data_IF_642600419822
#
_entry.id   IF_642600419822
#
_cell.length_a   1.000
_cell.length_b   1.000
_cell.length_c   1.000
_cell.angle_alpha   90.00
_cell.angle_beta   90.00
_cell.angle_gamma   90.00
#
_symmetry.space_group_name_H-M   'P 1'
#
loop_
_entity.id
_entity.type
_entity.pdbx_description
1 polymer ?
#
# COMPACT_ATOMS: atom_id res chain seq x y z
N UNK A 1 44.11 -1.90 46.72
CA UNK A 1 45.46 -1.36 45.59
C UNK A 1 44.40 -0.08 44.85
N UNK A 2 45.01 0.98 44.93
CA UNK A 2 44.05 2.16 44.15
C UNK A 2 44.76 2.26 42.80
N UNK A 3 42.91 3.09 42.12
CA UNK A 3 42.89 4.12 41.25
C UNK A 3 44.14 3.49 39.90
N UNK A 4 43.83 4.14 38.73
CA UNK A 4 43.55 5.67 38.27
C UNK A 4 42.98 5.60 36.84
N UNK A 5 42.20 6.33 36.26
CA UNK A 5 41.66 6.83 34.62
C UNK A 5 42.98 7.63 34.64
N UNK A 6 43.10 7.82 33.02
CA UNK A 6 43.45 8.95 32.33
C UNK A 6 43.94 8.99 30.85
N UNK A 7 43.04 9.26 29.69
CA UNK A 7 43.08 10.73 29.24
C UNK A 7 44.04 10.88 28.16
N UNK A 8 43.77 12.22 27.28
CA UNK A 8 44.49 12.94 26.18
C UNK A 8 45.69 12.60 25.51
N UNK A 9 46.01 12.92 24.54
CA UNK A 9 45.71 14.30 23.67
C UNK A 9 46.20 14.13 22.18
N UNK A 10 45.62 14.99 21.14
CA UNK A 10 45.67 15.48 19.93
C UNK A 10 46.93 16.05 19.68
N UNK A 11 47.57 16.21 18.11
CA UNK A 11 48.17 16.96 17.00
C UNK A 11 47.29 17.18 15.92
N UNK A 12 46.62 18.17 15.41
CA UNK A 12 46.40 18.58 13.93
C UNK A 12 47.79 19.42 13.30
N UNK A 13 47.87 19.27 11.60
CA UNK A 13 48.67 20.07 11.03
C UNK A 13 48.20 20.12 9.50
N UNK A 14 47.56 21.29 9.50
CA UNK A 14 47.24 21.50 7.83
C UNK A 14 48.00 22.78 7.49
N UNK A 15 48.38 22.28 6.15
CA UNK A 15 48.60 23.28 5.15
C UNK A 15 49.24 22.33 3.56
N UNK A 16 48.29 22.56 2.65
CA UNK A 16 47.76 23.48 1.25
C UNK A 16 49.70 24.00 1.04
N UNK A 17 49.58 23.42 0.01
CA UNK A 17 50.35 23.69 -1.60
C UNK A 17 49.91 22.75 -2.69
N UNK A 18 49.16 23.08 -3.65
CA UNK A 18 49.06 24.04 -4.56
C UNK A 18 49.63 22.94 -5.91
N UNK A 19 48.88 22.66 -6.73
CA UNK A 19 48.82 22.82 -8.42
C UNK A 19 50.07 21.61 -8.80
N UNK A 20 49.48 20.50 -9.79
CA UNK A 20 49.79 20.72 -11.17
C UNK A 20 48.22 19.76 -11.85
N UNK A 21 47.59 20.27 -12.22
CA UNK A 21 46.43 19.88 -13.24
C UNK A 21 47.29 18.74 -14.48
N UNK A 22 46.53 17.47 -14.23
CA UNK A 22 46.41 17.07 -15.72
C UNK A 22 44.76 16.20 -15.40
N UNK A 23 44.20 17.37 -15.89
CA UNK A 23 42.67 17.16 -16.56
C UNK A 23 42.61 16.44 -17.52
N UNK A 24 42.54 15.53 -17.50
CA UNK A 24 41.94 14.33 -18.36
C UNK A 24 40.46 15.02 -18.58
N UNK A 25 40.25 15.59 -19.55
CA UNK A 25 39.08 16.03 -19.91
C UNK A 25 38.70 14.89 -20.71
N UNK A 26 37.87 13.98 -20.36
CA UNK A 26 37.16 12.81 -20.24
C UNK A 26 35.89 13.72 -21.23
N UNK A 27 36.19 14.22 -22.21
CA UNK A 27 34.23 14.84 -22.43
C UNK A 27 33.37 14.18 -21.72
N UNK A 28 32.58 14.18 -20.77
CA UNK A 28 31.24 13.66 -20.32
C UNK A 28 30.55 14.26 -21.64
N UNK A 29 30.54 13.93 -22.69
CA UNK A 29 29.09 13.86 -23.67
C UNK A 29 28.57 12.80 -22.72
N UNK A 30 27.33 13.66 -21.52
CA UNK A 30 26.27 13.01 -21.45
C UNK A 30 25.38 13.14 -22.33
N UNK A 31 25.12 12.23 -23.58
CA UNK A 31 24.18 11.61 -24.05
C UNK A 31 22.85 11.53 -23.11
N UNK A 32 22.33 13.03 -23.19
CA UNK A 32 20.66 13.07 -23.21
C UNK A 32 20.20 12.22 -24.69
N UNK A 33 20.15 11.05 -23.88
CA UNK A 33 19.38 10.29 -24.40
C UNK A 33 17.58 10.74 -24.59
N UNK A 34 17.59 11.18 -25.59
CA UNK A 34 16.22 12.10 -25.36
C UNK A 34 15.47 10.59 -25.18
N UNK A 35 14.69 10.22 -24.26
CA UNK A 35 14.17 8.39 -23.98
C UNK A 35 12.78 8.90 -24.75
N UNK A 36 13.02 8.72 -26.07
CA UNK A 36 12.19 8.48 -26.94
C UNK A 36 10.76 7.43 -26.21
N UNK A 37 9.80 8.11 -25.86
CA UNK A 37 8.75 7.87 -25.26
C UNK A 37 7.98 6.60 -25.87
N UNK A 38 8.51 5.25 -25.53
CA UNK A 38 7.98 4.26 -26.75
C UNK A 38 6.30 4.10 -26.51
N UNK A 39 5.27 4.12 -27.45
CA UNK A 39 4.12 4.14 -27.59
C UNK A 39 3.33 3.03 -26.26
N UNK A 40 2.83 3.61 -25.35
CA UNK A 40 2.08 2.62 -24.24
C UNK A 40 0.97 2.06 -24.61
N UNK A 41 0.81 0.48 -24.70
CA UNK A 41 -0.48 0.23 -24.90
C UNK A 41 -1.41 0.79 -23.77
N UNK A 42 -2.79 1.06 -24.75
CA UNK A 42 -3.75 2.28 -24.15
C UNK A 42 -4.01 1.13 -22.82
N UNK A 43 -4.28 -0.62 -22.67
CA UNK A 43 -5.05 -1.53 -21.88
C UNK A 43 -4.29 -1.61 -20.31
N UNK A 44 -2.94 -0.93 -20.50
CA UNK A 44 -1.74 -1.11 -19.84
C UNK A 44 -1.42 0.15 -18.53
N UNK A 45 -2.21 0.91 -19.65
CA UNK A 45 -2.13 2.77 -18.74
C UNK A 45 -3.54 2.48 -17.25
N UNK A 46 -1.90 3.11 -16.60
CA UNK A 46 -2.72 3.56 -14.95
C UNK A 46 -2.39 4.92 -14.79
N UNK A 47 -2.45 5.39 -15.68
CA UNK A 47 -2.10 6.97 -15.00
C UNK A 47 -3.17 7.53 -14.85
N UNK A 48 -4.03 7.40 -15.08
CA UNK A 48 -5.59 8.00 -15.36
C UNK A 48 -5.98 8.40 -14.07
N UNK A 49 -5.92 9.43 -12.96
CA UNK A 49 -6.53 9.44 -12.02
C UNK A 49 -7.86 9.19 -12.46
N UNK A 50 -9.20 8.35 -11.56
CA UNK A 50 -10.61 7.94 -11.68
C UNK A 50 -11.14 8.55 -10.79
N UNK A 51 -12.36 9.15 -10.59
CA UNK A 51 -12.97 9.74 -10.10
C UNK A 51 -13.82 8.68 -8.97
N UNK A 52 -14.15 8.90 -7.72
CA UNK A 52 -14.87 7.72 -6.76
C UNK A 52 -16.08 7.31 -7.24
N UNK A 53 -16.58 8.53 -7.25
CA UNK A 53 -18.17 8.55 -7.95
C UNK A 53 -18.31 7.73 -9.31
N UNK A 54 -17.29 7.24 -10.14
CA UNK A 54 -17.22 6.75 -11.51
C UNK A 54 -17.36 5.35 -10.74
N UNK A 55 -15.98 4.84 -9.93
CA UNK A 55 -16.33 3.35 -9.23
C UNK A 55 -17.58 2.81 -8.97
N UNK A 56 -18.05 4.08 -7.59
CA UNK A 56 -19.36 3.82 -7.26
C UNK A 56 -20.20 3.50 -8.31
N UNK A 57 -20.78 3.70 -9.21
CA UNK A 57 -21.05 3.99 -10.65
C UNK A 57 -21.13 2.54 -11.52
N UNK A 58 -19.49 2.01 -11.90
CA UNK A 58 -19.33 1.53 -12.30
C UNK A 58 -19.81 -0.06 -11.30
N UNK A 59 -19.67 -0.16 -9.82
CA UNK A 59 -20.19 -1.40 -9.23
C UNK A 59 -22.01 -1.59 -9.64
N UNK A 60 -22.85 -0.62 -9.80
CA UNK A 60 -24.09 -0.80 -10.12
C UNK A 60 -24.16 -0.84 -11.46
N UNK A 61 -23.07 -1.22 -12.37
CA UNK A 61 -23.62 -1.13 -13.99
C UNK A 61 -23.95 -2.48 -14.37
N UNK A 62 -24.53 -2.92 -15.55
CA UNK A 62 -24.52 -3.85 -15.80
C UNK A 62 -23.60 -4.58 -16.15
N UNK A 63 -21.99 -3.64 -16.73
CA UNK A 63 -21.11 -4.08 -16.87
C UNK A 63 -20.31 -4.85 -15.96
N UNK A 64 -20.71 -3.91 -14.61
CA UNK A 64 -19.85 -5.09 -13.30
C UNK A 64 -20.58 -6.55 -13.32
N UNK A 65 -21.64 -6.18 -13.37
CA UNK A 65 -22.48 -7.81 -13.21
C UNK A 65 -22.69 -8.54 -14.16
N UNK A 66 -22.60 -8.57 -15.49
CA UNK A 66 -21.87 -9.35 -16.85
C UNK A 66 -20.12 -9.83 -16.27
N UNK A 67 -19.28 -8.97 -16.01
CA UNK A 67 -18.23 -9.80 -16.04
C UNK A 67 -17.86 -10.49 -14.58
N UNK A 68 -18.75 -10.31 -13.21
CA UNK A 68 -18.05 -10.74 -12.15
C UNK A 68 -19.61 -11.40 -11.18
N UNK A 69 -20.61 -11.37 -11.96
CA UNK A 69 -21.66 -11.89 -11.36
C UNK A 69 -22.05 -11.38 -9.79
N UNK A 70 -22.62 -12.68 -9.20
CA UNK A 70 -22.85 -12.41 -7.90
C UNK A 70 -21.55 -12.61 -6.87
N UNK A 71 -20.19 -13.12 -7.69
CA UNK A 71 -19.27 -14.11 -7.00
C UNK A 71 -18.65 -12.69 -5.98
N UNK A 72 -17.41 -12.79 -5.28
CA UNK A 72 -16.63 -11.04 -5.13
C UNK A 72 -15.26 -11.03 -6.15
N UNK A 73 -14.83 -9.88 -6.62
CA UNK A 73 -14.06 -9.66 -7.36
C UNK A 73 -12.86 -10.77 -7.49
N UNK A 74 -12.56 -10.91 -6.55
CA UNK A 74 -11.20 -11.87 -6.39
C UNK A 74 -11.63 -13.21 -6.62
N UNK A 75 -12.96 -13.88 -6.61
CA UNK A 75 -12.76 -15.04 -6.80
C UNK A 75 -12.87 -16.03 -8.20
N UNK A 76 -12.37 -15.17 -9.02
CA UNK A 76 -12.17 -15.63 -10.42
C UNK A 76 -10.50 -15.91 -10.64
N UNK A 77 -10.05 -14.81 -9.89
CA UNK A 77 -8.64 -14.86 -10.43
C UNK A 77 -7.58 -15.36 -9.43
N UNK A 78 -6.53 -16.27 -10.36
CA UNK A 78 -6.14 -17.94 -10.05
C UNK A 78 -4.10 -17.31 -9.84
N UNK A 79 -3.56 -17.09 -8.93
CA UNK A 79 -1.81 -16.86 -9.19
C UNK A 79 -1.30 -17.70 -9.58
N UNK A 80 -0.29 -17.07 -10.83
CA UNK A 80 0.58 -18.03 -10.95
C UNK A 80 1.67 -18.08 -10.16
N UNK A 81 2.20 -19.09 -9.92
CA UNK A 81 3.75 -19.58 -8.33
C UNK A 81 3.94 -21.02 -9.37
N UNK A 82 4.94 -21.01 -8.84
CA UNK A 82 6.27 -22.46 -8.83
C UNK A 82 5.17 -23.29 -8.01
N UNK A 83 5.32 -24.90 -8.26
CA UNK A 83 5.37 -25.82 -7.10
C UNK A 83 4.01 -25.97 -6.66
N UNK A 84 3.09 -26.88 -5.88
CA UNK A 84 2.09 -27.17 -5.28
C UNK A 84 1.59 -25.76 -4.30
N UNK A 85 2.91 -25.66 -3.54
CA UNK A 85 2.58 -24.27 -2.81
C UNK A 85 2.78 -22.99 -2.69
N UNK A 86 1.98 -21.94 -2.82
CA UNK A 86 2.08 -20.43 -3.41
C UNK A 86 3.07 -20.10 -2.08
N UNK A 87 3.70 -19.27 -2.54
CA UNK A 87 4.83 -18.28 -1.46
C UNK A 87 3.95 -17.54 -0.40
N UNK A 88 3.80 -17.33 0.62
CA UNK A 88 2.99 -16.93 1.89
C UNK A 88 2.95 -15.24 1.53
N UNK A 89 4.02 -14.84 1.19
CA UNK A 89 3.63 -13.07 0.61
C UNK A 89 3.48 -13.24 -0.84
N UNK A 90 2.75 -12.42 -1.13
CA UNK A 90 2.23 -11.88 -2.37
C UNK A 90 3.64 -10.86 -3.34
N UNK A 91 3.15 -10.43 -4.46
CA UNK A 91 4.11 -9.54 -5.32
C UNK A 91 3.98 -8.06 -4.56
N UNK A 92 4.98 -7.28 -4.20
CA UNK A 92 5.03 -5.79 -4.03
C UNK A 92 3.89 -5.39 -4.62
N UNK A 93 4.06 -4.95 -5.77
CA UNK A 93 3.31 -3.86 -7.01
C UNK A 93 3.15 -5.08 -8.09
N UNK A 94 1.52 -4.47 -8.40
CA UNK A 94 1.13 -5.28 -10.49
C UNK A 94 1.63 -3.87 -11.26
N UNK A 95 1.25 -2.68 -10.59
CA UNK A 95 1.66 -1.37 -10.98
C UNK A 95 3.25 -0.85 -11.20
N UNK A 96 3.66 -0.31 -12.14
CA UNK A 96 5.30 0.34 -11.66
C UNK A 96 5.28 1.59 -12.95
N UNK A 97 5.37 2.89 -12.35
CA UNK A 97 5.75 4.14 -13.34
C UNK A 97 4.32 4.06 -14.19
N UNK A 98 3.03 4.38 -13.52
CA UNK A 98 2.08 3.92 -13.71
C UNK A 98 1.35 2.89 -14.82
N UNK A 99 2.23 1.86 -14.94
CA UNK A 99 1.89 0.81 -16.43
C UNK A 99 2.33 -0.24 -15.44
N UNK A 100 1.03 -1.02 -15.93
CA UNK A 100 1.02 -2.69 -15.65
C UNK A 100 2.51 -3.37 -16.18
N UNK A 101 3.16 -3.69 -15.48
CA UNK A 101 4.29 -4.61 -15.71
C UNK A 101 4.05 -6.33 -15.85
N UNK A 102 2.83 -6.50 -15.19
CA UNK A 102 3.15 -8.13 -14.29
C UNK A 102 1.88 -8.30 -15.74
N UNK A 103 2.13 -9.77 -16.26
CA UNK A 103 1.12 -10.30 -17.52
C UNK A 103 -0.15 -10.85 -16.59
N UNK A 104 -0.28 -10.77 -15.72
CA UNK A 104 -1.30 -11.76 -14.69
C UNK A 104 -1.60 -10.65 -13.48
N UNK A 105 -2.12 -9.52 -13.81
CA UNK A 105 -2.33 -8.35 -12.46
C UNK A 105 -3.25 -8.86 -11.42
N UNK A 106 -3.55 -8.18 -10.12
CA UNK A 106 -4.32 -8.60 -9.53
C UNK A 106 -5.40 -8.56 -9.65
N UNK A 107 -6.51 -8.67 -9.06
CA UNK A 107 -8.15 -8.42 -9.63
C UNK A 107 -8.01 -6.53 -9.23
N UNK A 108 -7.91 -6.19 -8.10
CA UNK A 108 -8.36 -4.54 -8.43
C UNK A 108 -7.06 -4.00 -9.17
N UNK A 109 -6.00 -4.55 -9.67
CA UNK A 109 -5.29 -3.51 -10.58
C UNK A 109 -5.70 -4.20 -12.54
N UNK A 110 -6.45 -4.97 -12.15
CA UNK A 110 -6.59 -5.66 -13.45
C UNK A 110 -7.78 -4.66 -14.03
N UNK A 111 -8.53 -3.83 -13.58
CA UNK A 111 -9.93 -3.26 -13.53
C UNK A 111 -9.07 -2.14 -13.36
N UNK A 112 -9.70 -0.91 -13.89
CA UNK A 112 -9.29 0.41 -13.74
C UNK A 112 -10.46 0.86 -12.87
N UNK A 113 -11.62 0.53 -12.91
CA UNK A 113 -12.31 1.16 -12.12
C UNK A 113 -12.94 0.92 -10.95
N UNK A 114 -12.06 -0.39 -10.92
CA UNK A 114 -12.02 -0.53 -9.22
C UNK A 114 -11.07 -0.05 -8.01
N UNK A 115 -11.71 0.92 -6.98
CA UNK A 115 -10.62 2.42 -6.66
C UNK A 115 -11.28 1.17 -5.35
N UNK A 116 -10.33 1.38 -4.25
CA UNK A 116 -10.36 1.04 -2.73
C UNK A 116 -10.16 2.99 -2.73
N UNK A 117 -11.43 3.13 -1.90
CA UNK A 117 -12.13 4.34 -1.07
C UNK A 117 -12.52 3.83 -0.17
N UNK A 118 -12.71 4.81 0.67
CA UNK A 118 -13.89 4.45 2.36
C UNK A 118 -15.21 4.34 1.68
N UNK A 119 -15.74 5.56 0.87
CA UNK A 119 -16.79 5.75 0.46
C UNK A 119 -17.56 4.60 -0.25
N UNK A 120 -16.68 3.78 -0.94
CA UNK A 120 -17.25 2.50 -1.92
C UNK A 120 -17.56 1.15 -0.66
N UNK A 121 -18.35 1.28 -0.07
CA UNK A 121 -18.68 0.13 0.47
C UNK A 121 -18.90 -1.70 0.32
N UNK A 122 -19.74 -1.14 -0.77
CA UNK A 122 -19.50 -1.94 -1.92
C UNK A 122 -18.94 -2.80 -2.17
N UNK A 123 -17.38 -2.28 -2.63
CA UNK A 123 -16.27 -3.02 -3.11
C UNK A 123 -15.18 -3.64 -1.99
N UNK A 124 -15.69 -2.79 -0.53
CA UNK A 124 -14.72 -2.55 0.52
C UNK A 124 -15.33 -4.43 1.30
N UNK A 125 -16.70 -4.41 1.42
CA UNK A 125 -17.67 -5.58 2.17
C UNK A 125 -17.33 -6.95 1.40
N UNK A 126 -16.32 -7.02 0.22
CA UNK A 126 -15.91 -7.96 -0.46
C UNK A 126 -14.92 -8.61 -0.18
N UNK A 127 -13.95 -6.93 0.96
CA UNK A 127 -12.59 -8.04 1.82
C UNK A 127 -12.57 -8.33 3.15
N UNK A 128 -14.26 -8.24 3.20
CA UNK A 128 -14.17 -8.33 4.36
C UNK A 128 -14.84 -9.81 5.13
N UNK A 129 -14.84 -10.78 5.43
CA UNK A 129 -15.33 -12.10 6.38
C UNK A 129 -16.50 -11.49 6.91
N UNK A 130 -18.16 -11.94 6.05
CA UNK A 130 -19.21 -12.15 7.23
C UNK A 130 -19.48 -12.08 8.07
N UNK A 131 -18.88 -13.41 8.43
CA UNK A 131 -19.19 -14.06 9.52
C UNK A 131 -18.38 -13.09 11.18
N UNK A 132 -17.20 -13.33 10.78
CA UNK A 132 -15.68 -12.52 11.53
C UNK A 132 -15.81 -11.66 11.86
N UNK A 133 -16.45 -10.46 10.82
CA UNK A 133 -15.87 -9.52 10.62
C UNK A 133 -14.46 -8.77 10.19
N UNK A 134 -13.52 -9.64 9.81
CA UNK A 134 -11.90 -10.04 9.58
C UNK A 134 -11.70 -9.85 8.18
N UNK A 135 -10.58 -8.57 8.15
CA UNK A 135 -10.34 -8.42 6.67
C UNK A 135 -9.39 -9.78 6.19
N UNK A 136 -10.10 -9.46 4.83
CA UNK A 136 -9.36 -11.53 4.34
C UNK A 136 -7.44 -10.97 3.84
N UNK A 137 -6.87 -11.81 4.20
CA UNK A 137 -5.51 -11.50 4.10
C UNK A 137 -4.98 -11.77 2.59
N UNK A 138 -4.17 -10.75 2.06
CA UNK A 138 -3.40 -10.84 0.91
C UNK A 138 -3.44 -12.03 -0.21
N UNK A 139 -2.97 -13.21 0.54
CA UNK A 139 -2.76 -14.41 0.72
C UNK A 139 -4.33 -15.35 0.13
N UNK A 140 -5.50 -15.02 0.40
CA UNK A 140 -6.70 -15.18 0.06
C UNK A 140 -6.83 -14.86 -1.55
N UNK A 141 -6.64 -13.40 -0.75
CA UNK A 141 -7.50 -12.03 -1.82
C UNK A 141 -6.89 -12.25 -3.21
N UNK A 142 -5.42 -12.90 -3.68
CA UNK A 142 -4.47 -12.49 -4.32
C UNK A 142 -4.12 -11.09 -4.61
N UNK A 143 -4.54 -10.46 -3.38
CA UNK A 143 -3.51 -8.36 -3.94
C UNK A 143 -2.42 -8.32 -3.88
N UNK A 144 -2.02 -7.41 -4.62
CA UNK A 144 -0.45 -7.23 -4.37
C UNK A 144 -0.45 -6.68 -3.06
N UNK A 145 0.86 -6.86 -2.59
CA UNK A 145 1.14 -5.97 -1.59
C UNK A 145 0.57 -4.38 -1.11
N UNK A 146 1.38 -3.39 -2.23
CA UNK A 146 0.51 -2.34 -2.29
C UNK A 146 -0.74 -1.99 -2.45
N UNK A 147 -1.92 -2.78 -3.47
CA UNK A 147 -3.24 -2.85 -3.15
C UNK A 147 -3.52 -3.05 -1.78
N UNK A 148 -3.07 -4.06 -1.05
CA UNK A 148 -3.41 -4.50 0.24
C UNK A 148 -3.44 -3.67 1.78
N UNK A 149 -2.33 -2.84 1.61
CA UNK A 149 -2.18 -2.09 2.37
C UNK A 149 -3.00 -0.71 1.92
N UNK A 150 -3.49 0.12 0.78
CA UNK A 150 -4.41 0.76 0.32
C UNK A 150 -5.58 0.34 0.75
N UNK A 151 -6.06 -1.03 0.40
CA UNK A 151 -7.49 -1.41 0.93
C UNK A 151 -7.48 -1.80 2.97
N UNK A 152 -6.40 -2.06 3.88
CA UNK A 152 -6.52 -2.09 4.75
C UNK A 152 -6.59 -0.45 5.70
N UNK A 153 -5.89 0.37 4.86
CA UNK A 153 -5.90 2.16 5.17
C UNK A 153 -7.25 2.35 4.87
N UNK A 154 -8.16 1.99 3.91
CA UNK A 154 -9.33 2.25 3.17
C UNK A 154 -10.58 1.54 4.03
N UNK A 155 -10.43 0.97 4.54
CA UNK A 155 -11.64 -0.04 5.37
C UNK A 155 -11.09 0.73 7.10
N UNK A 156 -9.84 0.99 7.24
CA UNK A 156 -10.02 1.46 8.85
C UNK A 156 -10.57 3.27 8.44
N UNK A 157 -10.09 3.76 7.56
CA UNK A 157 -11.00 4.95 7.46
C UNK A 157 -12.35 5.12 7.13
N UNK A 158 -13.12 3.88 6.28
CA UNK A 158 -14.04 3.40 6.61
C UNK A 158 -15.10 3.49 7.83
N UNK A 159 -14.42 2.68 8.76
CA UNK A 159 -14.66 2.40 10.36
C UNK A 159 -14.92 3.65 11.19
N UNK A 160 -13.79 4.52 11.19
CA UNK A 160 -13.55 5.57 11.76
C UNK A 160 -14.83 6.75 10.86
N UNK A 161 -14.94 6.49 9.73
CA UNK A 161 -16.01 7.69 9.15
C UNK A 161 -17.56 6.70 9.37
N UNK A 162 -17.64 6.18 10.09
CA UNK A 162 -18.79 5.20 10.25
C UNK A 162 -19.34 4.47 8.96
N UNK A 163 -18.83 4.51 7.59
CA UNK A 163 -19.64 3.70 6.46
C UNK A 163 -19.42 2.44 6.36
N UNK A 164 -18.89 1.82 7.56
CA UNK A 164 -18.78 0.54 7.35
C UNK A 164 -18.95 0.38 8.79
N UNK A 165 -20.08 -1.28 9.17
CA UNK A 165 -20.16 -1.28 10.54
C UNK A 165 -19.44 -2.61 10.65
N UNK A 166 -18.72 -2.39 12.20
CA UNK A 166 -18.29 -3.12 12.80
C UNK A 166 -18.64 -3.57 14.18
N UNK A 167 -18.34 -4.77 14.93
CA UNK A 167 -18.15 -5.01 16.21
C UNK A 167 -17.48 -4.69 17.12
N UNK A 168 -18.19 -3.29 18.11
CA UNK A 168 -17.18 -2.80 19.08
C UNK A 168 -17.59 -3.58 20.52
N UNK A 169 -16.60 -4.13 20.96
CA UNK A 169 -16.94 -4.75 22.22
C UNK A 169 -17.35 -3.57 23.26
N UNK A 170 -18.11 -4.07 24.09
CA UNK A 170 -18.54 -3.08 25.56
C UNK A 170 -17.24 -3.25 26.13
N UNK A 171 -17.45 -2.09 26.92
CA UNK A 171 -16.39 -1.91 28.09
C UNK A 171 -17.20 -1.58 29.46
N UNK A 172 -16.56 -1.99 30.63
CA UNK A 172 -17.02 -1.64 31.17
C UNK A 172 -16.22 -1.01 32.00
N UNK A 173 -16.48 0.11 32.85
CA UNK A 173 -15.97 1.06 33.50
C UNK A 173 -16.29 1.34 35.39
N UNK A 174 -14.44 1.45 35.98
CA UNK A 174 -15.10 1.65 37.34
C UNK A 174 -15.49 3.00 37.96
N UNK A 175 -16.58 3.28 38.55
CA UNK A 175 -16.84 4.71 39.00
C UNK A 175 -16.74 4.86 40.14
N UNK A 176 -15.78 3.97 40.36
CA UNK A 176 -15.62 4.60 42.38
C UNK A 176 -13.86 5.17 42.64
N UNK A 177 -13.42 5.61 41.32
CA UNK A 177 -11.99 6.03 40.87
C UNK A 177 -12.11 7.24 40.86
N UNK A 178 -13.62 7.70 40.63
CA UNK A 178 -14.21 9.59 40.04
C UNK A 178 -14.70 9.91 41.70
N UNK A 179 -15.45 8.92 42.53
CA UNK A 179 -15.99 9.44 43.48
C UNK A 179 -15.07 10.22 44.43
N UNK A 180 -15.14 11.36 44.20
CA UNK A 180 -14.24 12.86 44.63
C UNK A 180 -14.51 12.53 46.75
N UNK A 181 -15.49 11.94 46.68
CA UNK A 181 -16.60 12.23 48.55
C UNK A 181 -15.60 10.38 49.47
N UNK A 182 -14.75 10.37 48.82
CA UNK A 182 -14.07 9.32 49.46
C UNK A 182 -12.64 9.48 50.36
N UNK A 183 -12.60 10.89 50.02
CA UNK A 183 -11.08 11.47 50.62
C UNK A 183 -11.39 12.16 51.47
N UNK A 184 -12.77 12.47 51.75
CA UNK A 184 -13.13 13.77 53.44
C UNK A 184 -13.39 13.06 54.53
N UNK A 185 -13.28 11.87 54.90
CA UNK A 185 -13.69 11.46 56.27
C UNK A 185 -12.33 10.79 56.86
#
# INVERSE_FOLDING_TARGET
>A
MTFALNVIRSVINRAIFADLRTIRFVSDQADESEEQQKPIDPSKDRTKVIPVETSMRYMDSKAFKQTYGDNPVWYLYRRNHRGGFAPRKTRKSCVRNGIISTGNPCPICRDEYLILDPRNTKLLEQFISEYTGQILDAFKTGLCQKKHKELLVAIEQAWDQGHLTYSVPFREYNYSLYNKNVEAN
#
